data_IF_146601318663
#
_entry.id   IF_146601318663
#
_cell.length_a   1.000
_cell.length_b   1.000
_cell.length_c   1.000
_cell.angle_alpha   90.00
_cell.angle_beta   90.00
_cell.angle_gamma   90.00
#
_symmetry.space_group_name_H-M   'P 1'
#
loop_
_entity.id
_entity.type
_entity.pdbx_description
1 polymer ?
#
# COMPACT_ATOMS: atom_id res chain seq x y z
N UNK A 1 -3.67 -10.68 -19.61
CA UNK A 1 -3.41 -11.01 -17.95
C UNK A 1 -2.25 -10.40 -17.42
N UNK A 2 -1.89 -9.93 -16.48
CA UNK A 2 -0.80 -9.38 -15.88
C UNK A 2 -0.45 -7.94 -16.56
N UNK A 3 -0.44 -6.79 -16.16
CA UNK A 3 -0.03 -5.47 -16.74
C UNK A 3 -0.30 -4.05 -15.88
N UNK A 4 0.17 -4.79 -14.79
CA UNK A 4 0.06 -3.79 -13.03
C UNK A 4 1.61 -3.62 -12.90
N UNK A 5 1.93 -4.87 -12.24
CA UNK A 5 3.55 -5.11 -11.95
C UNK A 5 4.80 -4.39 -12.83
N UNK A 6 4.21 -4.10 -14.28
CA UNK A 6 5.59 -3.83 -15.22
C UNK A 6 6.02 -2.60 -14.62
N UNK A 7 5.49 -1.29 -13.94
CA UNK A 7 5.79 -0.35 -13.31
C UNK A 7 6.70 -0.47 -12.35
N UNK A 8 7.20 -1.93 -12.01
CA UNK A 8 7.82 -1.70 -10.59
C UNK A 8 8.85 -2.96 -11.74
N UNK A 9 10.52 -2.40 -11.47
CA UNK A 9 11.44 -3.17 -11.40
C UNK A 9 11.43 -4.49 -10.64
N UNK A 10 12.51 -5.53 -11.45
CA UNK A 10 12.59 -6.61 -10.92
C UNK A 10 13.39 -7.34 -9.37
N UNK A 11 14.36 -6.11 -9.06
CA UNK A 11 14.57 -5.66 -7.90
C UNK A 11 13.63 -5.40 -6.50
N UNK A 12 12.55 -4.46 -6.87
CA UNK A 12 11.52 -4.07 -6.40
C UNK A 12 10.06 -5.48 -6.03
N UNK A 13 10.11 -6.18 -7.52
CA UNK A 13 9.37 -7.31 -7.35
C UNK A 13 9.83 -8.09 -6.38
N UNK A 14 11.32 -8.16 -6.59
CA UNK A 14 12.03 -9.45 -5.37
C UNK A 14 12.02 -9.18 -4.20
N UNK A 15 12.42 -8.18 -3.77
CA UNK A 15 11.97 -7.22 -2.61
C UNK A 15 10.89 -7.27 -1.52
N UNK A 16 9.63 -7.04 -2.60
CA UNK A 16 8.35 -7.44 -2.62
C UNK A 16 7.87 -8.56 -2.05
N UNK A 17 8.35 -9.51 -2.58
CA UNK A 17 8.17 -10.92 -2.33
C UNK A 17 8.68 -11.55 -1.25
N UNK A 18 9.89 -11.32 -0.78
CA UNK A 18 10.73 -11.55 0.15
C UNK A 18 10.18 -11.07 1.70
N UNK A 19 9.80 -9.67 1.56
CA UNK A 19 8.56 -9.24 2.99
C UNK A 19 7.17 -9.91 2.97
N UNK A 20 6.73 -10.43 2.16
CA UNK A 20 5.66 -11.02 1.60
C UNK A 20 5.86 -12.37 2.76
N UNK A 21 6.71 -13.20 2.31
CA UNK A 21 7.05 -14.50 2.42
C UNK A 21 8.09 -14.59 4.20
N UNK A 22 8.54 -13.49 4.93
CA UNK A 22 9.05 -13.27 5.53
C UNK A 22 7.92 -12.51 6.99
N UNK A 23 6.65 -11.79 5.98
CA UNK A 23 5.94 -11.56 7.21
C UNK A 23 4.96 -12.59 7.93
N UNK A 24 4.71 -12.86 9.20
CA UNK A 24 3.60 -13.18 9.61
C UNK A 24 2.52 -13.17 9.17
N UNK A 25 1.61 -14.23 10.04
CA UNK A 25 0.19 -14.23 9.23
C UNK A 25 -0.59 -12.86 9.61
N UNK A 26 -0.44 -12.63 10.67
CA UNK A 26 -0.80 -11.08 11.25
C UNK A 26 -0.54 -10.09 10.43
N UNK A 27 0.23 -9.89 10.04
CA UNK A 27 0.89 -8.45 9.45
C UNK A 27 0.37 -9.14 8.13
N UNK A 28 0.43 -10.09 6.93
CA UNK A 28 -0.32 -10.35 5.87
C UNK A 28 -1.82 -9.95 6.60
N UNK A 29 -2.22 -10.30 7.04
CA UNK A 29 -3.67 -10.15 7.41
C UNK A 29 -3.76 -8.26 6.91
N UNK A 30 -2.88 -8.05 8.01
CA UNK A 30 -3.36 -6.43 7.85
C UNK A 30 -3.28 -5.99 6.58
N UNK A 31 -1.96 -6.08 5.59
CA UNK A 31 -1.66 -5.73 4.51
C UNK A 31 -2.95 -6.16 3.94
N UNK A 32 -3.38 -7.09 3.78
CA UNK A 32 -4.79 -7.79 2.43
C UNK A 32 -5.66 -6.59 3.36
N UNK A 33 -6.43 -6.57 4.41
CA UNK A 33 -7.06 -5.38 4.62
C UNK A 33 -7.13 -4.45 3.98
N UNK A 34 -6.28 -3.30 4.84
CA UNK A 34 -5.69 -2.63 4.30
C UNK A 34 -5.91 -2.20 2.33
N UNK A 35 -5.44 -2.92 2.10
CA UNK A 35 -5.15 -3.16 0.42
C UNK A 35 -7.07 -3.00 0.14
N UNK A 36 -7.49 -4.03 0.66
CA UNK A 36 -9.16 -4.34 0.19
C UNK A 36 -9.60 -3.05 0.93
N UNK A 37 -9.39 -2.30 1.64
CA UNK A 37 -9.90 -1.32 1.93
C UNK A 37 -10.03 -0.01 1.14
N UNK A 38 -8.90 0.03 0.71
CA UNK A 38 -8.23 1.00 -0.08
C UNK A 38 -9.11 0.30 -1.84
N UNK A 39 -9.33 -0.91 -2.04
CA UNK A 39 -10.30 -0.62 -3.00
C UNK A 39 -11.46 -0.86 -3.13
N UNK A 40 -11.82 -0.42 -1.95
CA UNK A 40 -13.61 -0.15 -1.57
C UNK A 40 -13.95 0.70 -2.40
N UNK A 41 -13.25 1.81 -1.96
CA UNK A 41 -12.96 3.33 -2.38
C UNK A 41 -12.82 3.43 -3.75
N UNK A 42 -11.57 2.71 -3.87
CA UNK A 42 -11.23 3.23 -5.60
C UNK A 42 -11.91 2.82 -6.70
N UNK A 43 -12.33 1.48 -5.97
CA UNK A 43 -12.97 0.53 -7.28
C UNK A 43 -11.79 -0.82 -7.49
N UNK A 44 -11.82 -2.19 -8.16
CA UNK A 44 -11.16 -2.68 -8.27
C UNK A 44 -10.59 -3.20 -9.87
N UNK A 45 -10.59 -1.97 -10.69
CA UNK A 45 -10.48 -1.63 -11.93
C UNK A 45 -9.07 -1.57 -12.22
N UNK A 46 -8.67 -1.52 -13.39
CA UNK A 46 -7.11 -1.45 -13.50
C UNK A 46 -6.32 -0.02 -13.11
N UNK A 47 -7.04 0.84 -13.11
CA UNK A 47 -6.56 1.89 -12.37
C UNK A 47 -6.23 2.32 -11.20
N UNK A 48 -6.93 1.53 -10.23
CA UNK A 48 -6.82 1.35 -8.77
C UNK A 48 -6.07 0.55 -8.25
N UNK A 49 -5.66 -0.79 -9.15
CA UNK A 49 -4.82 -2.05 -8.94
C UNK A 49 -3.52 -0.93 -9.20
N UNK A 50 -3.12 -0.24 -10.79
CA UNK A 50 -2.09 0.85 -10.89
C UNK A 50 -1.69 1.66 -9.20
N UNK A 51 -2.65 2.04 -8.85
CA UNK A 51 -2.38 2.80 -7.43
C UNK A 51 -1.76 2.09 -6.65
N UNK A 52 -2.41 0.58 -6.00
CA UNK A 52 -1.64 -0.43 -5.04
C UNK A 52 -0.20 -1.06 -5.46
N UNK A 53 -0.06 -0.61 -6.60
CA UNK A 53 1.19 -1.16 -7.24
C UNK A 53 2.44 0.46 -7.15
N UNK A 54 1.91 1.35 -7.30
CA UNK A 54 2.33 2.46 -7.19
C UNK A 54 2.92 3.09 -5.80
N UNK A 55 2.09 2.36 -4.57
CA UNK A 55 2.34 2.47 -3.31
C UNK A 55 2.83 1.52 -2.54
N UNK A 56 3.23 0.47 -3.20
CA UNK A 56 3.93 -0.61 -3.26
C UNK A 56 5.45 -0.29 -3.73
N UNK A 57 5.92 0.55 -4.52
CA UNK A 57 6.87 0.81 -5.43
C UNK A 57 7.09 2.33 -4.39
N UNK A 58 6.99 2.85 -4.17
CA UNK A 58 7.11 3.84 -2.93
C UNK A 58 7.29 3.55 -1.75
N UNK A 59 7.13 2.59 -0.79
CA UNK A 59 7.05 1.62 0.21
C UNK A 59 8.59 1.15 0.29
N UNK A 60 8.58 0.36 -0.78
CA UNK A 60 10.43 0.00 -1.14
C UNK A 60 11.21 0.68 -1.15
N UNK A 61 11.00 2.07 -2.18
CA UNK A 61 12.05 3.10 -2.19
C UNK A 61 12.23 3.27 -0.37
N UNK A 62 11.50 3.67 0.31
CA UNK A 62 11.53 3.80 1.38
C UNK A 62 12.04 3.13 2.40
N UNK A 63 12.12 1.91 1.99
CA UNK A 63 12.77 0.41 2.88
C UNK A 63 12.04 0.01 4.07
N UNK A 64 10.84 -0.07 3.59
CA UNK A 64 9.90 -0.42 4.82
C UNK A 64 10.47 -1.97 5.13
N UNK A 65 10.14 -2.68 5.93
CA UNK A 65 10.51 -4.12 6.64
C UNK A 65 9.09 -5.26 6.26
N UNK A 66 7.66 -4.31 6.05
CA UNK A 66 6.58 -4.83 5.91
C UNK A 66 5.68 -4.45 5.26
N UNK A 67 4.59 -5.31 4.92
CA UNK A 67 3.88 -4.54 3.85
C UNK A 67 2.59 -4.27 4.73
N UNK A 68 2.42 -4.39 6.18
CA UNK A 68 1.59 -3.58 7.06
C UNK A 68 1.27 -2.45 7.58
N UNK A 69 2.48 -1.84 6.56
CA UNK A 69 2.70 -0.44 6.94
C UNK A 69 1.83 0.51 5.93
N UNK A 70 1.31 -0.27 4.79
CA UNK A 70 0.43 0.16 3.60
C UNK A 70 -0.69 1.55 3.98
N UNK A 71 -1.12 1.53 4.87
CA UNK A 71 -1.87 2.85 5.36
C UNK A 71 -1.40 3.95 4.92
N UNK A 72 0.14 4.21 5.59
CA UNK A 72 1.01 5.37 6.06
C UNK A 72 1.39 5.43 4.67
N UNK A 73 1.43 4.62 3.76
CA UNK A 73 2.06 5.45 2.21
C UNK A 73 0.98 5.75 1.70
N UNK A 74 -0.75 5.33 1.85
CA UNK A 74 -1.85 5.14 0.74
C UNK A 74 -1.49 6.90 0.63
N UNK A 75 -1.54 7.85 1.57
CA UNK A 75 -1.41 9.67 1.34
C UNK A 75 -0.35 10.07 0.53
N UNK A 76 0.64 9.34 0.29
CA UNK A 76 1.63 9.54 -0.64
C UNK A 76 1.36 9.15 -2.08
N UNK A 77 0.47 8.99 -2.12
CA UNK A 77 -0.17 8.67 -3.82
C UNK A 77 -1.29 9.72 -4.26
N UNK A 78 -1.43 11.02 -3.08
CA UNK A 78 -1.68 12.43 -3.76
C UNK A 78 -0.87 13.06 -4.20
N UNK A 79 0.26 12.77 -3.93
CA UNK A 79 1.34 13.39 -4.91
C UNK A 79 1.31 13.17 -6.41
N UNK A 80 1.08 11.58 -6.39
CA UNK A 80 1.23 11.11 -7.38
C UNK A 80 0.18 10.64 -8.87
N UNK A 81 -0.99 11.47 -8.17
CA UNK A 81 -2.54 11.58 -9.12
C UNK A 81 -3.03 13.01 -9.49
N UNK A 82 -3.45 13.32 -10.58
CA UNK A 82 -3.91 14.18 -10.90
C UNK A 82 -4.77 14.64 -11.10
N UNK A 83 -5.88 13.73 -11.27
CA UNK A 83 -7.42 13.69 -10.98
C UNK A 83 -7.98 14.12 -10.00
N UNK A 84 -8.44 15.04 -9.63
CA UNK A 84 -9.22 15.92 -8.32
C UNK A 84 -10.45 14.73 -7.85
N UNK A 85 -10.70 13.98 -9.00
CA UNK A 85 -11.37 13.02 -8.06
C UNK A 85 -11.12 11.79 -7.32
N UNK A 86 -9.90 11.12 -8.06
CA UNK A 86 -9.37 10.16 -7.28
C UNK A 86 -8.65 10.77 -6.40
N UNK A 87 -8.14 11.45 -6.42
CA UNK A 87 -7.37 12.71 -5.25
C UNK A 87 -8.28 12.62 -4.02
N UNK A 88 -10.09 12.85 -3.98
CA UNK A 88 -10.87 12.72 -3.36
C UNK A 88 -11.09 10.97 -2.69
N UNK A 89 -10.97 10.62 -3.37
CA UNK A 89 -11.05 9.00 -3.55
C UNK A 89 -10.19 8.36 -2.21
N UNK A 90 -8.93 8.73 -3.07
CA UNK A 90 -7.57 8.64 -1.90
C UNK A 90 -7.74 8.96 -0.60
N UNK A 91 -8.18 10.48 -0.19
CA UNK A 91 -8.19 11.08 0.53
C UNK A 91 -9.26 10.30 1.78
N UNK A 92 -10.58 9.49 1.35
CA UNK A 92 -11.21 8.92 1.75
C UNK A 92 -10.74 7.62 1.81
N UNK A 93 -10.27 7.32 1.46
CA UNK A 93 -9.10 5.79 1.56
C UNK A 93 -8.85 5.87 3.07
N UNK A 94 -7.99 6.71 3.36
CA UNK A 94 -6.39 7.11 4.10
C UNK A 94 -7.31 7.34 5.31
N UNK A 95 -8.57 8.20 5.37
CA UNK A 95 -9.23 8.29 6.65
C UNK A 95 -10.10 6.72 7.02
N UNK A 96 -10.67 6.26 6.09
CA UNK A 96 -11.15 4.64 6.36
C UNK A 96 -10.01 4.03 7.24
N UNK A 97 -8.46 3.51 6.18
CA UNK A 97 -7.84 3.13 6.68
C UNK A 97 -7.07 3.33 7.80
N UNK A 98 -6.83 4.70 8.28
CA UNK A 98 -6.67 5.00 9.87
C UNK A 98 -7.34 4.73 10.64
N UNK A 99 -8.85 4.93 10.40
CA UNK A 99 -9.83 4.40 11.36
C UNK A 99 -9.46 2.14 11.54
N UNK A 100 -8.99 2.14 10.83
CA UNK A 100 -8.68 0.20 10.59
C UNK A 100 -7.26 0.34 11.59
N UNK A 101 -6.21 1.17 10.80
CA UNK A 101 -5.18 1.15 11.72
C UNK A 101 -5.31 0.91 13.26
N UNK A 102 -5.83 2.33 13.50
CA UNK A 102 -6.00 2.63 14.87
C UNK A 102 -6.37 1.51 15.90
N UNK A 103 -7.78 1.25 15.02
CA UNK A 103 -8.65 0.12 15.71
C UNK A 103 -7.77 -1.08 16.21
N UNK A 104 -7.43 -1.43 15.12
CA UNK A 104 -6.22 -2.57 15.53
C UNK A 104 -4.60 -2.27 16.22
N UNK A 105 -4.32 -1.12 16.33
CA UNK A 105 -3.29 -0.68 17.27
C UNK A 105 -2.33 -0.67 16.28
N UNK A 106 -2.02 -0.51 15.24
CA UNK A 106 -1.31 -0.55 14.17
C UNK A 106 -0.22 0.31 14.54
N UNK A 107 1.18 -0.20 14.47
CA UNK A 107 1.99 1.58 14.41
C UNK A 107 2.04 2.85 13.43
N UNK A 108 2.00 4.00 14.48
CA UNK A 108 2.03 5.32 13.50
C UNK A 108 3.36 5.65 12.78
N UNK A 109 4.37 4.38 12.81
CA UNK A 109 5.41 4.89 12.34
C UNK A 109 5.95 3.55 11.31
N UNK A 110 6.35 4.04 10.10
CA UNK A 110 6.60 2.78 9.10
C UNK A 110 7.73 2.01 9.76
N UNK A 111 7.57 0.80 9.98
CA UNK A 111 9.15 -0.20 10.03
C UNK A 111 9.66 -0.29 9.05
N UNK A 112 11.15 0.07 9.31
CA UNK A 112 12.38 0.43 8.33
C UNK A 112 13.61 -0.64 8.75
N UNK A 113 13.45 -0.84 7.27
CA UNK A 113 15.09 -2.50 7.70
C UNK A 113 16.24 -1.23 8.07
N UNK A 114 16.85 -1.84 8.90
CA UNK A 114 18.17 -1.14 9.90
C UNK A 114 18.88 -1.23 8.81
N UNK A 115 19.53 -0.73 7.78
CA UNK A 115 20.35 -1.20 6.81
C UNK A 115 22.25 -1.10 7.65
#
# INVERSE_FOLDING_TARGET
>A
MVASLDILDDEKKKRIIKIWKDMNEADKAHFINQVALALSVWGSDKKAKKMVVKILGIMTDNGTGTLADFGLYVEKALKLEESDEMKNDIKRAVLIIEGYRVKNALSSEPHLELV
#
